data_IF_265694142356
#
_entry.id   IF_265694142356
#
_cell.length_a   1.000
_cell.length_b   1.000
_cell.length_c   1.000
_cell.angle_alpha   90.00
_cell.angle_beta   90.00
_cell.angle_gamma   90.00
#
_symmetry.space_group_name_H-M   'P 1'
#
loop_
_entity.id
_entity.type
_entity.pdbx_description
1 polymer ?
#
# COMPACT_ATOMS: atom_id res chain seq x y z
N UNK A 1 -1.49 34.96 1.73
CA UNK A 1 -0.07 33.57 1.58
C UNK A 1 0.01 33.13 3.47
N UNK A 2 0.19 32.28 3.37
CA UNK A 2 -0.03 31.82 5.47
C UNK A 2 1.93 31.62 5.31
N UNK A 3 1.94 32.27 6.50
CA UNK A 3 3.77 32.39 7.21
C UNK A 3 3.94 30.99 7.33
N UNK A 4 4.99 30.71 7.69
CA UNK A 4 5.51 29.74 7.86
C UNK A 4 5.50 29.17 9.33
N UNK A 5 5.38 29.85 9.90
CA UNK A 5 4.81 29.38 11.28
C UNK A 5 2.88 28.94 11.82
N UNK A 6 2.10 30.00 10.78
CA UNK A 6 0.91 29.22 10.43
C UNK A 6 0.98 28.05 9.82
N UNK A 7 1.64 27.88 9.26
CA UNK A 7 1.84 26.25 8.41
C UNK A 7 2.46 25.33 9.69
N UNK A 8 2.75 25.71 10.18
CA UNK A 8 3.23 24.95 10.95
C UNK A 8 1.71 24.29 12.23
N UNK A 9 1.68 25.18 12.77
CA UNK A 9 0.64 25.46 13.29
C UNK A 9 -0.64 24.67 13.42
N UNK A 10 -0.63 25.32 11.95
CA UNK A 10 -2.32 24.17 11.30
C UNK A 10 -1.58 22.60 10.95
N UNK A 11 -0.38 22.17 10.99
CA UNK A 11 -0.24 20.53 10.60
C UNK A 11 -0.31 19.93 12.24
N UNK A 12 0.30 20.99 13.09
CA UNK A 12 0.23 20.38 14.34
C UNK A 12 -1.13 19.78 15.12
N UNK A 13 -2.04 20.87 14.87
CA UNK A 13 -3.45 20.64 14.93
C UNK A 13 -4.21 19.74 14.02
N UNK A 14 -3.70 19.89 12.55
CA UNK A 14 -4.38 18.47 12.13
C UNK A 14 -3.80 17.36 12.40
N UNK A 15 -2.96 16.98 13.12
CA UNK A 15 -2.40 16.10 13.50
C UNK A 15 -3.05 15.04 14.79
N UNK A 16 -3.82 15.91 15.17
CA UNK A 16 -4.67 15.73 16.41
C UNK A 16 -5.96 15.28 16.35
N UNK A 17 -6.33 15.27 14.99
CA UNK A 17 -7.46 14.65 14.04
C UNK A 17 -7.73 13.66 14.20
N UNK A 18 -9.02 12.92 14.66
CA UNK A 18 -9.44 11.29 14.35
C UNK A 18 -8.62 10.73 13.35
N UNK A 19 -8.37 11.34 11.76
CA UNK A 19 -7.57 10.43 10.97
C UNK A 19 -6.03 10.41 11.22
N UNK A 20 -6.05 10.89 12.21
CA UNK A 20 -4.12 10.29 12.69
C UNK A 20 -3.92 9.81 14.11
N UNK A 21 -5.14 9.23 14.69
CA UNK A 21 -5.30 8.68 15.82
C UNK A 21 -4.76 7.07 15.98
N UNK A 22 -3.60 7.11 16.69
CA UNK A 22 -2.60 5.95 17.15
C UNK A 22 -1.27 5.90 15.78
N UNK A 23 -1.23 7.00 15.16
CA UNK A 23 -0.30 7.15 14.33
C UNK A 23 0.79 7.95 14.53
N UNK A 24 2.33 7.19 14.62
CA UNK A 24 3.71 7.66 14.93
C UNK A 24 4.77 8.48 13.76
N UNK A 25 4.68 9.71 14.58
CA UNK A 25 5.84 10.57 13.39
C UNK A 25 7.03 10.66 14.05
N UNK A 26 8.07 10.08 13.48
CA UNK A 26 9.67 10.29 14.22
C UNK A 26 10.04 11.83 14.04
N UNK A 27 9.13 13.05 13.65
CA UNK A 27 9.70 14.32 13.36
C UNK A 27 8.97 15.17 13.78
N UNK A 28 9.35 16.48 13.44
CA UNK A 28 8.27 17.27 13.75
C UNK A 28 7.22 18.16 12.75
N UNK A 29 6.57 18.74 12.49
CA UNK A 29 5.64 19.61 11.65
C UNK A 29 6.49 20.50 11.01
N UNK A 30 7.52 21.60 11.95
CA UNK A 30 8.41 21.74 11.40
C UNK A 30 9.24 21.01 10.37
N UNK A 31 9.84 20.14 10.70
CA UNK A 31 10.72 19.70 9.80
C UNK A 31 9.78 19.21 8.17
N UNK A 32 8.35 19.03 8.60
CA UNK A 32 7.72 18.84 7.37
C UNK A 32 7.21 20.50 6.52
N UNK A 33 7.69 21.27 7.10
CA UNK A 33 6.94 22.64 6.71
C UNK A 33 8.56 23.09 6.06
N UNK A 34 9.58 22.29 7.03
CA UNK A 34 10.81 23.04 5.83
C UNK A 34 10.99 22.19 4.67
N UNK A 35 10.26 21.30 4.33
CA UNK A 35 10.59 20.84 3.20
C UNK A 35 10.11 21.08 2.20
N UNK A 36 8.36 21.68 2.39
CA UNK A 36 7.30 22.27 1.87
C UNK A 36 7.66 22.79 0.70
N UNK A 37 8.75 24.00 0.66
CA UNK A 37 8.89 24.72 -0.09
C UNK A 37 7.74 26.09 0.01
N UNK A 38 7.89 27.24 -0.98
CA UNK A 38 6.98 28.31 -0.56
C UNK A 38 5.45 28.12 -1.44
N UNK A 39 5.71 27.20 -2.00
CA UNK A 39 4.57 27.16 -3.11
C UNK A 39 4.12 25.30 -2.87
N UNK A 40 3.23 24.54 -2.65
CA UNK A 40 2.56 23.39 -2.77
C UNK A 40 1.57 23.51 -3.74
N UNK A 41 2.11 22.76 -4.38
CA UNK A 41 0.57 22.60 -5.86
C UNK A 41 -0.28 21.90 -5.11
N UNK A 42 -1.59 21.46 -5.28
CA UNK A 42 -2.45 20.91 -4.42
C UNK A 42 -2.94 19.41 -5.42
N UNK A 43 -2.76 18.75 -4.88
CA UNK A 43 -2.96 16.84 -5.67
C UNK A 43 -4.62 16.87 -5.59
N UNK A 44 -5.34 17.50 -5.98
CA UNK A 44 -7.07 17.56 -6.04
C UNK A 44 -7.65 15.76 -6.05
N UNK A 45 -6.83 15.25 -7.01
CA UNK A 45 -7.60 13.58 -6.64
C UNK A 45 -7.22 12.68 -5.18
N UNK A 46 -6.04 12.87 -5.30
CA UNK A 46 -5.29 12.47 -3.75
C UNK A 46 -6.13 12.59 -2.91
N UNK A 47 -5.82 13.89 -2.66
CA UNK A 47 -6.81 14.65 -1.50
C UNK A 47 -8.41 13.81 -1.54
N UNK A 48 -8.64 13.57 -2.26
CA UNK A 48 -10.47 13.00 -2.91
C UNK A 48 -10.54 11.88 -2.64
N UNK A 49 -9.35 11.06 -2.98
CA UNK A 49 -9.34 9.69 -3.35
C UNK A 49 -9.07 9.30 -1.60
N UNK A 50 -7.93 10.05 -1.23
CA UNK A 50 -7.46 9.86 0.07
C UNK A 50 -8.76 9.59 1.32
N UNK A 51 -9.57 10.59 1.15
CA UNK A 51 -10.58 11.31 2.11
C UNK A 51 -11.99 10.17 1.86
N UNK A 52 -12.09 10.02 0.58
CA UNK A 52 -13.16 8.58 0.30
C UNK A 52 -12.96 7.31 0.46
N UNK A 53 -11.54 7.34 0.47
CA UNK A 53 -10.88 5.93 1.14
C UNK A 53 -11.22 5.67 2.14
N UNK A 54 -10.57 6.53 2.80
CA UNK A 54 -10.70 6.62 4.68
C UNK A 54 -12.06 6.33 5.40
N UNK A 55 -13.46 6.97 4.71
CA UNK A 55 -14.94 7.03 4.74
C UNK A 55 -15.09 5.52 4.42
N UNK A 56 -14.75 4.91 3.28
CA UNK A 56 -15.44 3.82 2.71
C UNK A 56 -14.90 2.35 3.69
N UNK A 57 -13.19 2.50 4.62
CA UNK A 57 -13.09 2.07 5.31
C UNK A 57 -13.73 2.30 6.96
N UNK A 58 -14.37 3.37 7.24
CA UNK A 58 -14.99 3.16 8.64
C UNK A 58 -16.22 3.10 8.59
N UNK A 59 -17.32 2.49 7.05
CA UNK A 59 -18.42 2.00 7.16
C UNK A 59 -19.34 2.65 6.44
N UNK A 60 -18.62 3.07 5.16
CA UNK A 60 -19.49 3.54 4.34
C UNK A 60 -19.26 2.56 3.44
N UNK A 61 -18.41 1.75 3.16
CA UNK A 61 -18.25 0.43 1.75
C UNK A 61 -19.79 0.06 2.32
N UNK A 62 -19.95 -0.63 1.40
CA UNK A 62 -21.46 -1.26 0.90
C UNK A 62 -21.67 -2.91 1.67
N UNK A 63 -20.52 -3.34 1.77
CA UNK A 63 -20.26 -4.31 2.33
C UNK A 63 -19.61 -5.13 3.37
N UNK A 64 -19.51 -3.93 4.21
CA UNK A 64 -18.61 -3.28 5.72
C UNK A 64 -17.27 -3.78 4.90
N UNK A 65 -16.63 -3.81 4.16
CA UNK A 65 -15.13 -3.97 3.37
C UNK A 65 -15.05 -3.62 2.25
N UNK A 66 -13.90 -3.38 1.70
CA UNK A 66 -13.62 -3.26 0.52
C UNK A 66 -12.75 -4.37 -0.45
N UNK A 67 -13.71 -5.03 -1.17
CA UNK A 67 -12.85 -5.88 -2.10
C UNK A 67 -12.29 -5.48 -3.67
N UNK A 68 -11.37 -5.04 -3.86
CA UNK A 68 -10.85 -4.72 -5.27
C UNK A 68 -10.47 -5.76 -6.44
N UNK A 69 -9.61 -5.58 -7.45
CA UNK A 69 -9.24 -6.26 -8.05
C UNK A 69 -8.00 -5.74 -9.09
N UNK A 70 -6.98 -6.03 -9.10
CA UNK A 70 -6.08 -5.56 -10.10
C UNK A 70 -6.53 -5.28 -11.36
N UNK A 71 -6.01 -3.70 -11.81
CA UNK A 71 -6.66 -2.95 -12.90
C UNK A 71 -4.86 -2.46 -13.57
N UNK A 72 -4.43 -2.83 -14.92
CA UNK A 72 -3.39 -2.51 -15.17
C UNK A 72 -3.71 -1.26 -16.63
N UNK A 73 -4.74 -0.80 -16.63
CA UNK A 73 -5.44 -0.07 -18.06
C UNK A 73 -6.29 0.74 -17.46
N UNK A 74 -6.48 2.10 -17.65
CA UNK A 74 -7.71 2.98 -16.99
C UNK A 74 -9.08 2.10 -17.78
N UNK A 75 -9.35 1.70 -18.97
CA UNK A 75 -10.22 1.09 -19.16
C UNK A 75 -10.70 0.01 -18.60
N UNK A 76 -9.84 -1.04 -17.87
CA UNK A 76 -10.02 -1.96 -17.02
C UNK A 76 -10.85 -1.60 -16.09
N UNK A 77 -10.08 0.04 -15.13
CA UNK A 77 -10.48 0.37 -13.96
C UNK A 77 -12.04 1.10 -14.16
N UNK A 78 -12.23 1.71 -15.20
CA UNK A 78 -13.71 2.11 -15.24
C UNK A 78 -14.68 1.33 -15.54
N UNK A 79 -14.52 -0.32 -15.81
CA UNK A 79 -15.20 -1.22 -15.92
C UNK A 79 -15.29 -1.52 -14.89
N UNK A 80 -14.61 -1.50 -13.91
CA UNK A 80 -14.69 -2.01 -12.37
C UNK A 80 -16.00 -0.82 -11.65
N UNK A 81 -15.76 0.52 -12.15
CA UNK A 81 -16.05 1.58 -11.46
C UNK A 81 -17.67 1.48 -12.17
N UNK A 82 -17.80 1.14 -13.27
CA UNK A 82 -19.15 0.40 -13.86
C UNK A 82 -20.33 -0.36 -12.95
N UNK A 83 -19.07 -1.36 -13.09
CA UNK A 83 -19.32 -2.70 -12.12
C UNK A 83 -19.69 -2.27 -11.08
N UNK A 84 -19.38 -0.86 -9.93
CA UNK A 84 -19.82 -1.21 -8.77
C UNK A 84 -18.58 -1.17 -7.87
N UNK A 85 -17.66 -1.65 -8.14
CA UNK A 85 -16.42 -1.66 -7.22
C UNK A 85 -15.91 -0.65 -6.76
N UNK A 86 -15.38 -0.32 -5.61
CA UNK A 86 -15.52 1.10 -4.68
C UNK A 86 -14.28 1.75 -4.59
N UNK A 87 -13.15 0.93 -4.84
CA UNK A 87 -11.44 1.10 -4.70
C UNK A 87 -10.74 0.10 -5.97
N UNK A 88 -10.02 0.99 -6.75
CA UNK A 88 -9.23 0.14 -7.22
C UNK A 88 -7.70 -0.54 -7.00
N UNK A 89 -7.68 -1.36 -7.15
CA UNK A 89 -5.89 -1.80 -7.03
C UNK A 89 -5.16 -1.86 -8.64
N UNK A 90 -4.51 -1.27 -7.81
CA UNK A 90 -3.11 -1.31 -9.14
C UNK A 90 -1.74 -2.18 -8.73
N UNK A 91 -1.75 -3.04 -9.59
CA UNK A 91 -0.75 -4.31 -8.89
C UNK A 91 0.84 -4.20 -9.32
N UNK A 92 1.76 -3.77 -9.01
CA UNK A 92 3.45 -3.89 -9.19
C UNK A 92 3.33 -5.04 -10.28
N UNK A 93 3.09 -6.40 -9.96
CA UNK A 93 3.61 -7.44 -10.54
C UNK A 93 2.72 -7.11 -11.94
N UNK A 94 1.56 -6.89 -12.06
CA UNK A 94 0.73 -6.43 -13.39
C UNK A 94 1.38 -5.44 -14.63
N UNK A 95 1.92 -4.27 -13.81
CA UNK A 95 2.81 -3.09 -14.42
C UNK A 95 3.80 -3.56 -15.18
N UNK A 96 4.61 -4.53 -14.26
CA UNK A 96 5.94 -5.51 -14.64
C UNK A 96 5.41 -6.20 -15.43
N UNK A 97 4.68 -6.93 -15.65
CA UNK A 97 4.04 -7.67 -16.30
C UNK A 97 4.17 -7.24 -18.01
N UNK A 98 3.21 -6.39 -18.21
CA UNK A 98 2.47 -5.84 -19.15
C UNK A 98 2.11 -3.81 -19.20
N UNK A 99 2.40 -3.32 -18.68
CA UNK A 99 2.06 -1.91 -18.52
C UNK A 99 3.13 -1.17 -18.10
N UNK A 100 4.23 -1.43 -18.18
CA UNK A 100 5.25 -0.48 -17.35
C UNK A 100 6.12 0.44 -18.68
N UNK A 101 6.57 1.44 -18.29
CA UNK A 101 7.15 2.35 -19.24
C UNK A 101 8.74 1.90 -19.66
N UNK A 102 9.20 0.65 -19.33
CA UNK A 102 10.55 0.59 -20.34
C UNK A 102 9.45 -0.89 -21.59
N UNK A 103 8.22 -0.85 -21.50
CA UNK A 103 7.28 -1.06 -22.79
C UNK A 103 7.97 -3.20 -23.26
N UNK A 104 8.48 -3.71 -21.92
CA UNK A 104 9.06 -4.93 -21.97
C UNK A 104 8.61 -5.89 -20.87
N UNK A 105 8.10 -7.16 -20.72
CA UNK A 105 7.45 -7.70 -20.38
C UNK A 105 8.67 -8.29 -19.01
N UNK A 106 8.33 -8.03 -17.86
CA UNK A 106 9.15 -8.37 -16.53
C UNK A 106 8.33 -9.24 -16.18
N UNK A 107 8.92 -10.71 -14.89
CA UNK A 107 8.69 -10.83 -13.62
C UNK A 107 8.76 -10.19 -12.46
N UNK A 108 7.77 -10.13 -11.53
CA UNK A 108 7.78 -9.63 -10.40
C UNK A 108 8.91 -9.83 -9.41
N UNK A 109 9.73 -8.97 -9.84
CA UNK A 109 11.14 -8.52 -9.01
C UNK A 109 11.41 -6.77 -9.58
N UNK A 110 10.59 -6.09 -9.48
CA UNK A 110 11.00 -4.46 -9.46
C UNK A 110 12.08 -4.06 -10.40
N UNK A 111 11.84 -4.40 -11.59
CA UNK A 111 13.00 -4.71 -12.70
C UNK A 111 12.59 -3.13 -13.20
N UNK A 112 11.41 -2.78 -13.57
CA UNK A 112 11.41 -1.69 -14.25
C UNK A 112 11.38 -0.31 -13.65
N UNK A 113 11.03 0.54 -14.61
CA UNK A 113 11.49 2.25 -14.29
C UNK A 113 10.67 2.51 -13.02
N UNK A 114 10.97 3.39 -12.09
CA UNK A 114 9.92 3.19 -10.67
C UNK A 114 8.89 4.45 -11.16
N UNK A 115 8.84 5.21 -12.16
CA UNK A 115 7.94 6.04 -12.40
C UNK A 115 6.67 5.24 -13.17
N UNK A 116 6.67 3.71 -13.43
CA UNK A 116 5.75 2.92 -14.36
C UNK A 116 4.25 2.83 -13.64
N UNK A 117 4.36 2.46 -12.19
CA UNK A 117 3.32 2.40 -11.66
C UNK A 117 2.33 4.15 -11.41
N UNK A 118 3.24 4.61 -10.91
CA UNK A 118 2.44 6.47 -10.93
C UNK A 118 2.02 6.67 -12.36
N UNK A 119 2.82 6.53 -13.40
CA UNK A 119 2.33 6.20 -15.10
C UNK A 119 0.59 5.75 -15.01
N UNK A 120 0.31 4.54 -14.65
CA UNK A 120 -0.54 3.72 -14.76
C UNK A 120 -2.00 4.49 -13.98
N UNK A 121 -1.23 5.01 -12.54
CA UNK A 121 -2.48 5.74 -11.31
C UNK A 121 -3.02 6.77 -12.50
N UNK A 122 -1.92 7.62 -13.18
CA UNK A 122 -1.90 8.87 -13.79
C UNK A 122 -3.10 8.27 -15.31
N UNK A 123 -3.35 7.60 -15.80
CA UNK A 123 -4.17 6.65 -17.03
C UNK A 123 -5.35 6.57 -16.32
N UNK A 124 -5.62 5.78 -15.06
CA UNK A 124 -6.77 5.42 -14.66
C UNK A 124 -7.51 6.82 -14.04
N UNK A 125 -7.05 7.63 -13.56
CA UNK A 125 -7.30 8.75 -13.18
C UNK A 125 -7.84 10.21 -14.28
N UNK A 126 -6.85 9.62 -15.50
CA UNK A 126 -7.49 10.40 -16.95
C UNK A 126 -8.75 9.48 -17.55
N UNK A 127 -8.91 8.29 -16.97
CA UNK A 127 -10.10 7.57 -17.81
C UNK A 127 -11.41 8.08 -17.18
N UNK A 128 -11.28 8.19 -15.56
CA UNK A 128 -12.21 8.60 -14.63
C UNK A 128 -12.83 9.42 -15.12
N UNK A 129 -11.95 10.69 -15.12
CA UNK A 129 -12.16 12.14 -15.57
C UNK A 129 -12.60 12.28 -16.94
N UNK A 130 -12.11 11.65 -17.65
CA UNK A 130 -13.24 11.30 -18.85
C UNK A 130 -14.60 11.10 -19.15
N UNK A 131 -14.94 9.72 -18.08
CA UNK A 131 -16.06 9.33 -17.54
C UNK A 131 -16.77 10.28 -17.11
N UNK A 132 -16.60 10.83 -15.96
CA UNK A 132 -16.86 11.87 -15.18
C UNK A 132 -17.41 13.04 -16.28
N UNK A 133 -16.55 13.48 -16.73
CA UNK A 133 -16.86 14.73 -18.14
C UNK A 133 -18.44 14.40 -19.14
N UNK A 134 -18.04 13.09 -19.42
CA UNK A 134 -19.11 12.54 -20.14
C UNK A 134 -20.77 12.80 -19.49
N UNK A 135 -20.25 11.85 -18.17
CA UNK A 135 -21.78 12.02 -17.48
C UNK A 135 -22.35 13.20 -16.93
N UNK A 136 -21.33 14.16 -16.65
CA UNK A 136 -21.91 15.93 -16.35
C UNK A 136 -22.10 16.06 -17.52
N UNK A 137 -21.75 16.20 -18.71
CA UNK A 137 -22.53 17.00 -19.99
C UNK A 137 -23.78 16.01 -20.06
N UNK A 138 -23.66 14.99 -19.83
CA UNK A 138 -25.09 14.84 -20.07
C UNK A 138 -26.15 15.44 -19.21
N UNK A 139 -25.92 15.99 -17.92
CA UNK A 139 -26.70 16.24 -16.74
C UNK A 139 -27.36 15.40 -15.91
N UNK A 140 -26.35 14.24 -16.09
CA UNK A 140 -26.75 13.12 -14.98
C UNK A 140 -25.67 13.21 -13.89
N UNK A 141 -26.65 13.49 -12.74
CA UNK A 141 -26.36 13.85 -11.43
C UNK A 141 -26.15 12.87 -10.34
N UNK A 142 -25.47 12.68 -8.99
CA UNK A 142 -25.61 12.04 -7.86
C UNK A 142 -27.41 11.96 -7.89
N UNK A 143 -27.81 10.56 -7.39
CA UNK A 143 -28.91 9.96 -7.32
C UNK A 143 -30.01 10.01 -8.57
N UNK A 144 -29.28 9.80 -9.85
CA UNK A 144 -30.13 9.67 -11.32
C UNK A 144 -29.71 7.94 -11.18
N UNK A 145 -30.47 7.01 -11.43
CA UNK A 145 -30.47 6.14 -12.02
C UNK A 145 -29.04 5.24 -12.69
N UNK A 146 -28.73 6.19 -13.54
CA UNK A 146 -27.26 6.31 -14.80
C UNK A 146 -26.22 6.80 -13.56
N UNK A 147 -26.21 7.54 -12.86
CA UNK A 147 -24.94 8.13 -12.16
C UNK A 147 -23.89 7.10 -11.84
N UNK A 148 -23.06 6.97 -11.48
CA UNK A 148 -21.80 6.23 -11.10
C UNK A 148 -20.87 7.67 -10.70
N UNK A 149 -20.15 7.06 -10.02
CA UNK A 149 -19.63 7.98 -8.98
C UNK A 149 -17.84 6.92 -9.80
N UNK A 150 -17.31 8.12 -10.86
CA UNK A 150 -16.18 7.31 -11.40
C UNK A 150 -14.66 7.57 -10.84
N UNK A 151 -14.64 8.44 -10.05
CA UNK A 151 -13.52 8.77 -9.28
C UNK A 151 -13.42 7.79 -7.39
N UNK A 152 -12.83 6.27 -8.53
CA UNK A 152 -12.75 5.26 -7.51
C UNK A 152 -11.36 6.02 -6.99
N UNK A 153 -11.32 5.73 -5.31
CA UNK A 153 -9.56 5.59 -4.73
C UNK A 153 -8.68 4.33 -5.38
N UNK A 154 -7.72 4.69 -5.77
CA UNK A 154 -6.86 3.84 -6.55
C UNK A 154 -5.64 3.32 -4.84
N UNK A 155 -5.50 2.24 -4.73
CA UNK A 155 -4.75 1.78 -4.20
C UNK A 155 -3.05 1.20 -4.88
N UNK A 156 -2.14 1.49 -4.66
CA UNK A 156 -1.13 1.73 -5.98
C UNK A 156 0.17 0.49 -4.94
N UNK A 157 0.90 -0.22 -5.89
CA UNK A 157 2.22 -0.68 -5.25
C UNK A 157 3.02 -0.15 -5.31
N UNK A 158 3.47 -0.03 -4.55
CA UNK A 158 5.09 1.00 -4.44
C UNK A 158 6.42 0.57 -4.49
N UNK A 159 6.22 -1.68 -4.21
CA UNK A 159 7.52 -2.47 -4.01
C UNK A 159 8.01 -1.95 -2.76
N UNK A 160 9.42 -2.16 -2.43
CA UNK A 160 10.05 -1.68 -1.49
C UNK A 160 10.84 0.04 -1.58
N UNK A 161 9.78 0.41 -2.81
CA UNK A 161 10.18 1.61 -2.75
C UNK A 161 11.78 1.92 -3.89
N UNK A 162 12.20 0.96 -4.65
CA UNK A 162 12.79 0.99 -5.58
C UNK A 162 14.58 1.84 -4.92
N UNK A 163 14.75 1.29 -3.84
CA UNK A 163 16.17 1.57 -3.60
C UNK A 163 16.19 1.84 -1.97
N UNK A 164 17.19 3.20 -1.65
CA UNK A 164 16.84 3.83 -0.35
C UNK A 164 15.41 4.97 0.29
N UNK A 165 15.50 5.61 1.28
CA UNK A 165 14.32 6.30 1.93
C UNK A 165 14.59 6.79 0.68
N UNK A 166 15.37 7.54 0.20
CA UNK A 166 14.92 8.78 -0.79
C UNK A 166 14.09 8.67 -1.54
N UNK A 167 14.81 7.27 -2.31
CA UNK A 167 13.76 6.70 -3.80
C UNK A 167 12.44 6.16 -3.20
N UNK A 168 11.95 6.11 -1.89
CA UNK A 168 10.91 5.78 -1.24
C UNK A 168 9.93 7.16 -1.13
N UNK A 169 10.83 8.36 -0.50
CA UNK A 169 10.47 9.94 -0.65
C UNK A 169 9.33 10.12 -2.20
N UNK A 170 10.31 9.68 -2.94
CA UNK A 170 10.10 10.97 -4.26
C UNK A 170 9.08 9.72 -5.01
N UNK A 171 8.99 8.37 -4.96
CA UNK A 171 8.29 7.61 -5.13
C UNK A 171 6.86 7.92 -4.50
N UNK A 172 6.64 7.91 -3.26
CA UNK A 172 5.38 8.29 -2.79
C UNK A 172 4.82 9.68 -3.30
N UNK A 173 5.78 10.99 -3.27
CA UNK A 173 5.65 12.02 -4.11
C UNK A 173 4.61 11.66 -5.28
N UNK A 174 5.37 10.81 -6.06
CA UNK A 174 5.25 11.02 -7.58
C UNK A 174 3.80 9.82 -7.53
N UNK A 175 3.13 9.11 -7.00
CA UNK A 175 2.14 8.42 -6.68
C UNK A 175 1.20 9.60 -5.85
N UNK A 176 1.26 10.06 -5.21
CA UNK A 176 0.53 11.38 -4.88
C UNK A 176 -0.01 12.65 -5.72
N UNK A 177 1.26 12.40 -6.56
CA UNK A 177 1.01 13.57 -8.09
C UNK A 177 0.07 12.94 -8.89
N UNK A 178 -0.10 11.85 -8.83
CA UNK A 178 -0.49 10.90 -9.90
C UNK A 178 -2.12 10.47 -9.73
N UNK A 179 -2.31 10.93 -8.37
CA UNK A 179 -3.99 11.09 -7.77
C UNK A 179 -3.85 9.64 -7.48
N UNK A 180 -3.11 8.89 -6.60
CA UNK A 180 -3.33 7.45 -5.24
C UNK A 180 -3.92 7.98 -4.21
N UNK A 181 -4.57 7.15 -3.43
CA UNK A 181 -5.67 7.55 -2.95
C UNK A 181 -4.71 6.94 -1.54
N UNK A 182 -4.39 5.53 -1.51
CA UNK A 182 -3.27 4.51 -0.93
C UNK A 182 -2.26 4.13 -1.39
N UNK A 183 -1.24 3.92 -0.82
CA UNK A 183 0.24 3.31 -1.61
C UNK A 183 0.24 2.22 -0.64
N UNK A 184 0.95 1.20 -0.21
CA UNK A 184 1.64 0.08 0.57
C UNK A 184 2.93 -0.41 -0.16
N UNK A 185 3.96 -0.64 0.64
CA UNK A 185 5.27 -0.43 0.91
C UNK A 185 5.39 -1.52 1.37
N UNK A 186 6.21 -2.67 1.20
CA UNK A 186 6.95 -4.15 1.31
C UNK A 186 7.94 -4.10 2.27
N UNK A 187 8.92 -5.46 2.90
CA UNK A 187 9.62 -5.47 3.95
C UNK A 187 10.61 -6.06 2.95
N UNK A 188 10.26 -6.89 1.83
CA UNK A 188 11.38 -7.60 0.90
C UNK A 188 12.35 -6.53 -0.10
N UNK A 189 13.52 -7.24 -0.34
CA UNK A 189 14.77 -6.54 -1.34
C UNK A 189 14.34 -7.46 -2.53
N UNK A 190 13.36 -7.16 -3.24
CA UNK A 190 13.35 -8.10 -4.30
C UNK A 190 14.08 -8.18 -5.39
N UNK A 191 15.06 -7.19 -5.88
CA UNK A 191 16.53 -6.97 -6.72
C UNK A 191 17.19 -8.07 -6.30
N UNK A 192 17.03 -8.76 -5.30
CA UNK A 192 18.21 -9.62 -4.61
C UNK A 192 17.64 -11.47 -4.65
N UNK A 193 16.20 -11.37 -5.02
CA UNK A 193 15.21 -12.30 -4.73
C UNK A 193 16.04 -13.73 -5.55
N UNK A 194 15.87 -14.47 -4.51
CA UNK A 194 16.90 -16.19 -5.22
C UNK A 194 16.14 -16.16 -6.23
N UNK A 195 16.49 -16.23 -7.65
CA UNK A 195 15.29 -17.31 -8.52
C UNK A 195 16.08 -19.05 -8.71
N UNK A 196 15.12 -19.64 -8.84
CA UNK A 196 15.25 -21.09 -8.22
C UNK A 196 14.32 -21.95 -7.35
N UNK A 197 14.20 -23.26 -7.51
CA UNK A 197 12.79 -24.13 -7.38
C UNK A 197 13.26 -24.02 -5.44
N UNK A 198 13.63 -23.35 -5.23
CA UNK A 198 13.83 -22.63 -3.40
C UNK A 198 13.62 -21.89 -3.03
N UNK A 199 12.79 -21.35 -1.88
CA UNK A 199 12.20 -20.17 -1.78
C UNK A 199 13.20 -18.97 -1.61
N UNK A 200 12.99 -17.78 -2.10
CA UNK A 200 13.72 -16.74 -2.88
C UNK A 200 13.63 -15.76 -2.29
N UNK A 201 12.23 -14.64 -1.42
CA UNK A 201 12.28 -13.77 -0.55
C UNK A 201 13.36 -13.43 0.15
N UNK A 202 13.87 -12.68 0.41
CA UNK A 202 14.63 -11.82 1.59
C UNK A 202 13.90 -10.73 2.19
N UNK A 203 13.59 -10.96 3.63
CA UNK A 203 13.79 -9.36 4.11
C UNK A 203 14.75 -8.51 3.95
N UNK A 204 14.33 -7.26 4.61
CA UNK A 204 14.91 -6.09 5.09
C UNK A 204 15.04 -6.04 6.73
N UNK A 205 15.87 -5.74 7.67
CA UNK A 205 15.69 -5.61 8.99
C UNK A 205 14.65 -4.68 9.10
N UNK A 206 14.01 -4.80 10.07
CA UNK A 206 12.47 -3.99 11.06
C UNK A 206 12.93 -2.84 10.61
N UNK A 207 13.74 -1.85 11.73
CA UNK A 207 14.14 -0.70 11.05
C UNK A 207 14.32 -0.18 9.90
N UNK A 208 15.15 -1.01 8.93
CA UNK A 208 14.71 -0.04 7.62
C UNK A 208 13.33 -0.02 6.91
N UNK A 209 12.45 -1.57 6.92
CA UNK A 209 11.47 -1.45 6.52
C UNK A 209 10.89 -0.37 7.01
N UNK A 210 10.83 0.15 8.42
CA UNK A 210 9.93 1.31 9.19
C UNK A 210 10.89 2.39 8.13
N UNK A 211 11.67 2.89 8.61
CA UNK A 211 12.39 4.07 7.53
C UNK A 211 12.15 4.22 6.61
N UNK A 212 10.89 3.10 5.72
CA UNK A 212 10.68 3.21 4.01
C UNK A 212 8.86 3.96 4.49
N UNK A 213 8.61 3.28 5.44
CA UNK A 213 7.21 4.08 6.04
C UNK A 213 6.96 5.35 6.51
N UNK A 214 8.52 5.29 7.40
CA UNK A 214 8.59 6.98 7.82
C UNK A 214 8.83 8.04 6.34
N UNK A 215 9.67 7.63 5.84
CA UNK A 215 10.00 8.06 4.48
C UNK A 215 8.63 8.82 3.48
N UNK A 216 7.47 7.24 3.20
CA UNK A 216 6.50 7.42 2.55
C UNK A 216 5.54 8.32 3.55
N UNK A 217 5.42 8.65 4.58
CA UNK A 217 4.60 9.05 5.68
C UNK A 217 4.82 10.48 5.76
N UNK A 218 6.45 10.77 5.36
CA UNK A 218 7.27 12.57 5.32
C UNK A 218 6.42 12.89 3.83
N UNK A 219 6.50 11.87 2.77
CA UNK A 219 6.17 12.34 1.50
C UNK A 219 4.59 13.27 1.51
N UNK A 220 3.92 12.42 1.94
CA UNK A 220 2.54 12.82 2.37
C UNK A 220 2.42 13.93 3.03
N UNK A 221 2.51 13.93 4.50
CA UNK A 221 3.01 14.72 5.28
C UNK A 221 3.54 16.57 4.07
N UNK A 222 4.43 16.33 3.39
CA UNK A 222 5.05 17.25 2.84
C UNK A 222 4.07 17.78 2.11
N UNK A 223 3.62 16.84 0.98
CA UNK A 223 2.89 17.37 0.21
C UNK A 223 1.50 17.61 0.37
N UNK A 224 0.93 17.86 1.86
CA UNK A 224 -0.17 17.78 2.97
C UNK A 224 -1.48 17.01 2.12
N UNK A 225 -1.64 15.49 2.00
CA UNK A 225 -2.10 14.47 1.55
C UNK A 225 -2.35 13.81 2.04
N UNK A 226 -3.68 13.40 3.39
CA UNK A 226 -3.66 12.50 3.81
C UNK A 226 -3.49 10.90 3.42
N UNK A 227 -2.57 10.63 2.64
CA UNK A 227 -2.42 9.17 2.04
C UNK A 227 -2.85 8.01 2.74
N UNK A 228 -3.42 7.02 2.19
CA UNK A 228 -3.06 6.01 3.56
C UNK A 228 -2.01 4.74 2.78
N UNK A 229 -1.82 4.89 4.00
CA UNK A 229 0.08 3.99 3.74
C UNK A 229 -0.39 2.25 4.11
N UNK A 230 -0.05 1.60 3.61
CA UNK A 230 -0.22 0.51 3.84
C UNK A 230 0.98 -0.31 4.38
N UNK A 231 1.32 -1.08 5.29
CA UNK A 231 2.77 -2.07 5.49
C UNK A 231 2.56 -3.44 4.95
N UNK A 232 3.29 -3.81 4.28
CA UNK A 232 2.98 -5.24 3.80
C UNK A 232 4.36 -5.61 4.06
N UNK A 233 3.78 -7.07 5.21
CA UNK A 233 5.12 -8.36 5.49
C UNK A 233 4.55 -9.42 4.35
N UNK A 234 6.35 -10.20 4.18
CA UNK A 234 6.11 -11.12 3.33
C UNK A 234 7.08 -12.32 4.07
N UNK A 235 7.04 -11.93 5.38
CA UNK A 235 8.14 -12.49 6.81
C UNK A 235 7.03 -13.99 6.43
N UNK A 236 5.66 -13.84 6.17
CA UNK A 236 5.32 -15.82 5.80
C UNK A 236 6.15 -16.61 5.06
N UNK A 237 6.13 -16.18 4.32
CA UNK A 237 6.74 -16.82 3.73
C UNK A 237 8.66 -17.17 3.08
N UNK A 238 8.78 -15.60 3.74
CA UNK A 238 10.63 -15.45 3.81
C UNK A 238 11.27 -16.07 4.95
N UNK A 239 12.26 -17.05 3.89
CA UNK A 239 13.25 -17.84 5.49
C UNK A 239 14.68 -16.81 5.42
N UNK A 240 14.76 -15.63 4.61
CA UNK A 240 15.77 -14.30 4.45
C UNK A 240 15.98 -13.63 4.97
N UNK A 241 16.93 -13.18 5.67
CA UNK A 241 17.38 -11.98 6.14
C UNK A 241 18.39 -11.37 5.38
N UNK A 242 18.74 -10.03 4.81
CA UNK A 242 19.99 -9.12 4.76
C UNK A 242 20.81 -9.14 5.63
N UNK A 243 20.18 -9.45 7.39
CA UNK A 243 21.25 -8.60 8.37
C UNK A 243 20.69 -8.55 9.45
N UNK A 244 21.45 -9.24 9.98
CA UNK A 244 21.19 -9.28 11.63
C UNK A 244 21.44 -8.15 12.36
N UNK A 245 21.53 -6.38 11.82
CA UNK A 245 21.55 -5.68 12.35
C UNK A 245 20.68 -5.28 13.42
N UNK A 246 19.53 -5.53 13.38
CA UNK A 246 18.52 -5.11 13.92
C UNK A 246 18.09 -6.26 15.21
N UNK A 247 18.43 -5.79 16.55
CA UNK A 247 17.90 -6.64 17.55
C UNK A 247 16.90 -7.16 17.61
N UNK A 248 15.72 -6.52 17.14
CA UNK A 248 13.98 -7.05 17.31
C UNK A 248 14.24 -8.18 16.51
N UNK A 249 15.00 -8.25 14.97
CA UNK A 249 14.86 -9.60 14.20
C UNK A 249 15.14 -10.90 15.16
N UNK A 250 15.94 -10.91 15.95
CA UNK A 250 17.28 -11.50 16.23
C UNK A 250 16.64 -12.69 16.97
N UNK A 251 15.13 -13.49 17.24
CA UNK A 251 14.67 -14.34 18.07
C UNK A 251 14.66 -15.54 16.54
N UNK A 252 13.79 -14.85 15.18
CA UNK A 252 14.15 -15.58 14.61
C UNK A 252 15.28 -16.05 13.58
N UNK A 253 16.35 -15.58 13.80
CA UNK A 253 17.42 -15.61 13.16
C UNK A 253 18.11 -17.64 13.01
N UNK A 254 18.14 -17.97 12.22
CA UNK A 254 18.87 -19.61 12.85
C UNK A 254 20.06 -19.58 12.96
N UNK A 255 21.21 -18.78 12.64
CA UNK A 255 22.41 -18.84 12.84
C UNK A 255 23.12 -19.17 11.39
N UNK A 256 22.13 -19.92 10.50
CA UNK A 256 22.74 -20.25 9.30
C UNK A 256 23.15 -19.05 8.64
N UNK A 257 23.80 -19.27 7.44
CA UNK A 257 24.20 -17.91 6.58
C UNK A 257 24.30 -18.73 4.27
N UNK A 258 23.31 -17.99 4.02
CA UNK A 258 23.45 -18.19 2.34
C UNK A 258 25.42 -17.85 1.85
N UNK A 259 25.87 -18.05 1.12
CA UNK A 259 26.43 -17.83 -0.33
C UNK A 259 26.76 -15.94 -0.02
N UNK A 260 25.60 -15.35 0.04
CA UNK A 260 25.24 -14.27 -0.68
C UNK A 260 25.96 -13.09 1.09
N UNK A 261 25.86 -14.25 1.82
CA UNK A 261 25.76 -13.21 3.48
C UNK A 261 24.50 -12.93 3.76
N UNK A 262 23.11 -13.54 3.54
CA UNK A 262 22.06 -12.84 4.17
C UNK A 262 22.15 -14.06 5.16
N UNK A 263 21.33 -13.73 6.11
CA UNK A 263 20.85 -14.66 7.04
C UNK A 263 19.20 -16.02 7.06
N UNK A 264 19.53 -17.07 7.36
CA UNK A 264 18.10 -17.95 7.39
C UNK A 264 17.21 -17.54 8.55
N UNK A 265 16.26 -17.64 8.76
CA UNK A 265 15.04 -17.52 9.28
C UNK A 265 14.01 -17.94 9.81
N UNK A 266 13.34 -18.40 10.81
CA UNK A 266 12.12 -19.15 11.09
C UNK A 266 11.08 -18.52 10.29
N UNK A 267 10.60 -18.30 9.15
CA UNK A 267 9.49 -18.09 8.11
C UNK A 267 8.38 -18.30 8.94
N UNK A 268 7.52 -17.68 8.60
CA UNK A 268 6.01 -18.12 9.35
C UNK A 268 5.08 -16.70 9.98
N UNK A 269 4.00 -17.45 10.44
CA UNK A 269 3.20 -16.38 10.58
C UNK A 269 3.05 -15.73 12.30
N UNK A 270 4.55 -16.30 13.08
CA UNK A 270 4.96 -15.65 14.18
C UNK A 270 6.20 -14.64 13.84
N UNK A 271 6.86 -14.65 12.45
CA UNK A 271 8.00 -13.47 12.08
C UNK A 271 6.86 -12.39 11.59
N UNK A 272 5.62 -12.71 11.03
CA UNK A 272 4.49 -12.13 10.07
C UNK A 272 4.01 -11.17 11.39
N UNK A 273 3.58 -11.69 12.47
CA UNK A 273 2.97 -10.81 13.49
C UNK A 273 4.01 -9.83 14.02
N UNK A 274 5.14 -10.36 14.28
CA UNK A 274 6.31 -9.34 14.69
C UNK A 274 6.37 -8.23 13.87
N UNK A 275 6.68 -8.31 12.70
CA UNK A 275 6.85 -7.20 11.61
C UNK A 275 5.49 -6.17 11.70
N UNK A 276 4.36 -7.20 11.83
CA UNK A 276 3.01 -6.63 11.61
C UNK A 276 2.99 -5.39 12.91
N UNK A 277 3.23 -6.03 13.66
CA UNK A 277 3.62 -5.39 15.40
C UNK A 277 4.27 -4.38 15.08
N UNK A 278 5.33 -4.50 14.51
CA UNK A 278 6.27 -2.83 14.85
C UNK A 278 6.28 -1.98 13.71
N UNK A 279 5.19 -2.21 12.72
CA UNK A 279 5.01 -1.81 11.42
C UNK A 279 3.72 -0.81 12.09
N UNK A 280 2.91 -1.14 12.63
CA UNK A 280 1.67 -1.04 13.20
C UNK A 280 1.74 0.92 13.50
N UNK A 281 2.45 1.08 14.03
CA UNK A 281 2.47 2.34 14.66
C UNK A 281 2.78 3.56 13.48
N UNK A 282 2.88 3.30 12.41
CA UNK A 282 3.73 3.69 10.72
C UNK A 282 2.66 4.19 10.19
N UNK A 283 1.94 2.76 10.10
CA UNK A 283 1.04 2.82 8.58
C UNK A 283 -0.23 2.35 8.97
N UNK A 284 -1.67 3.30 8.38
CA UNK A 284 -2.46 3.22 8.68
C UNK A 284 -3.48 1.66 8.35
N UNK A 285 -2.90 0.58 8.00
CA UNK A 285 -3.28 -0.48 7.35
C UNK A 285 -1.64 -1.38 7.82
N UNK A 286 -2.15 -2.82 8.01
CA UNK A 286 -1.15 -3.46 8.11
C UNK A 286 -1.38 -5.06 7.23
N UNK A 287 -0.89 -5.70 6.19
CA UNK A 287 -0.69 -6.61 5.18
C UNK A 287 -0.14 -7.76 5.48
N UNK A 288 -0.32 -8.84 6.14
CA UNK A 288 0.31 -10.02 6.05
C UNK A 288 0.11 -10.76 4.59
N UNK A 289 1.21 -10.89 3.72
CA UNK A 289 1.30 -11.56 2.29
C UNK A 289 1.19 -12.99 2.93
N UNK A 290 0.06 -13.65 1.83
CA UNK A 290 -0.30 -15.16 2.43
C UNK A 290 -0.28 -15.62 0.77
N UNK A 291 0.54 -17.10 0.70
CA UNK A 291 0.76 -17.39 -0.62
C UNK A 291 -0.76 -18.61 -0.57
N UNK A 292 -1.13 -18.63 0.80
CA UNK A 292 -1.61 -20.42 0.77
C UNK A 292 -3.04 -19.39 2.24
N UNK A 293 -4.44 -19.35 1.27
CA UNK A 293 -5.37 -18.41 1.78
C UNK A 293 -5.58 -19.62 2.99
N UNK A 294 -5.77 -19.09 4.29
CA UNK A 294 -6.21 -19.94 5.36
C UNK A 294 -6.93 -19.08 6.42
N UNK A 295 -7.96 -18.99 6.30
CA UNK A 295 -9.31 -18.67 8.00
C UNK A 295 -8.41 -18.57 8.77
N UNK A 296 -7.34 -19.59 9.39
CA UNK A 296 -7.54 -19.54 10.71
C UNK A 296 -5.90 -18.93 10.93
N UNK A 297 -5.35 -18.87 10.34
CA UNK A 297 -3.76 -18.33 9.71
C UNK A 297 -3.79 -16.49 10.02
N UNK A 298 -5.30 -16.16 8.82
CA UNK A 298 -5.73 -15.15 9.04
C UNK A 298 -6.26 -14.38 9.91
N UNK A 299 -7.24 -15.20 11.16
CA UNK A 299 -7.65 -14.71 12.47
C UNK A 299 -6.74 -14.84 13.34
N UNK A 300 -5.22 -15.50 13.35
CA UNK A 300 -4.43 -15.15 13.96
C UNK A 300 -3.54 -14.38 14.23
N UNK A 301 -3.04 -13.59 12.97
CA UNK A 301 -2.56 -12.24 12.80
C UNK A 301 -3.43 -11.60 13.24
N UNK A 302 -5.20 -11.15 12.97
CA UNK A 302 -5.58 -9.94 13.09
C UNK A 302 -5.61 -10.02 15.17
N UNK A 303 -5.71 -11.27 15.64
CA UNK A 303 -6.15 -11.29 16.77
C UNK A 303 -4.53 -10.69 17.66
N UNK A 304 -3.67 -11.24 17.10
CA UNK A 304 -2.47 -10.70 17.49
C UNK A 304 -2.38 -9.28 17.28
N UNK A 305 -2.22 -8.84 16.22
CA UNK A 305 -2.46 -7.44 16.08
C UNK A 305 -3.24 -6.42 16.82
N UNK A 306 -4.41 -7.05 16.40
CA UNK A 306 -5.68 -6.12 17.64
C UNK A 306 -5.58 -6.34 19.21
N UNK A 307 -4.64 -6.90 19.25
CA UNK A 307 -4.30 -7.25 21.21
C UNK A 307 -3.41 -6.30 21.30
N UNK A 308 -2.58 -5.77 20.88
CA UNK A 308 -1.72 -4.14 20.97
C UNK A 308 -2.26 -3.28 20.80
N UNK A 309 -2.92 -3.57 19.42
CA UNK A 309 -3.72 -2.27 18.47
C UNK A 309 -4.67 -2.49 17.89
N UNK A 310 -6.17 -2.12 19.19
CA UNK A 310 -7.36 -2.79 18.91
C UNK A 310 -8.01 -1.84 17.94
N UNK A 311 -8.91 -2.98 16.88
CA UNK A 311 -9.34 -1.47 15.77
C UNK A 311 -8.43 -1.29 14.45
N UNK A 312 -7.24 -1.77 14.72
CA UNK A 312 -5.80 -1.66 13.22
C UNK A 312 -6.86 -2.32 12.44
N UNK A 313 -6.63 -1.60 11.05
CA UNK A 313 -7.22 -1.68 9.58
C UNK A 313 -6.23 -2.53 9.50
N UNK A 314 -6.63 -3.74 8.79
CA UNK A 314 -5.98 -4.73 8.07
C UNK A 314 -6.52 -5.14 6.58
N UNK A 315 -5.08 -5.12 5.54
CA UNK A 315 -5.82 -5.62 4.51
C UNK A 315 -4.74 -7.06 4.31
N UNK A 316 -6.29 -7.80 3.30
CA UNK A 316 -5.28 -9.38 2.69
C UNK A 316 -5.70 -9.15 1.15
N UNK A 317 -5.07 -10.30 0.78
CA UNK A 317 -4.63 -10.88 -0.70
C UNK A 317 -5.23 -12.01 -1.04
N UNK A 318 -6.33 -12.13 -1.52
CA UNK A 318 -7.19 -13.61 -2.19
C UNK A 318 -6.33 -13.61 -3.68
N UNK A 319 -5.15 -14.69 -2.80
CA UNK A 319 -3.99 -14.70 -3.99
C UNK A 319 -5.02 -15.75 -5.73
N UNK A 320 -4.53 -15.02 -6.88
CA UNK A 320 -4.84 -15.57 -7.90
C UNK A 320 -4.11 -17.06 -8.25
N UNK A 321 -3.30 -17.17 -7.87
CA UNK A 321 -2.03 -18.37 -8.34
C UNK A 321 -2.56 -19.62 -6.93
N UNK A 322 -3.66 -19.28 -5.73
CA UNK A 322 -3.82 -20.52 -5.31
C UNK A 322 -4.84 -20.93 -5.86
N UNK A 323 -4.66 -22.56 -6.09
CA UNK A 323 -5.82 -23.53 -6.71
C UNK A 323 -7.10 -23.69 -6.06
N UNK A 324 -8.48 -22.43 -5.95
CA UNK A 324 -9.61 -21.95 -4.85
C UNK A 324 -10.33 -23.61 -5.01
N UNK A 325 -10.49 -23.89 -5.76
CA UNK A 325 -12.06 -25.41 -5.71
C UNK A 325 -11.20 -26.56 -5.73
N UNK A 326 -9.88 -26.69 -6.02
CA UNK A 326 -8.57 -27.83 -5.39
C UNK A 326 -8.67 -28.54 -4.09
N UNK A 327 -8.71 -27.11 -3.40
CA UNK A 327 -8.27 -26.92 -1.96
C UNK A 327 -9.28 -26.25 -0.70
N UNK A 328 -10.38 -26.06 -1.01
CA UNK A 328 -11.47 -25.40 -0.68
C UNK A 328 -13.24 -25.66 -1.36
N UNK A 329 -14.05 -26.11 -0.58
CA UNK A 329 -15.38 -26.32 -1.38
C UNK A 329 -15.86 -24.93 -1.37
N UNK A 330 -16.68 -24.93 -2.40
CA UNK A 330 -17.43 -23.92 -2.71
C UNK A 330 -18.32 -22.98 -2.26
N UNK A 331 -18.93 -23.56 -0.94
CA UNK A 331 -18.92 -22.79 0.40
C UNK A 331 -18.37 -21.99 0.78
N UNK A 332 -17.02 -22.74 1.16
CA UNK A 332 -15.77 -21.83 1.81
C UNK A 332 -15.12 -20.89 1.38
N UNK A 333 -15.09 -20.99 -0.46
CA UNK A 333 -14.70 -19.85 -1.33
C UNK A 333 -15.64 -18.83 -1.41
N UNK A 334 -16.79 -19.15 -1.73
CA UNK A 334 -18.04 -18.53 -0.93
C UNK A 334 -18.64 -17.44 0.23
N UNK A 335 -18.08 -17.85 1.00
CA UNK A 335 -17.73 -16.81 2.19
C UNK A 335 -16.93 -16.63 3.30
N UNK A 336 -15.69 -16.54 2.12
CA UNK A 336 -14.30 -16.18 2.54
C UNK A 336 -13.70 -15.02 2.99
#
# INVERSE_FOLDING_TARGET
MKTRTQQIEELQKEWTQPRWEGITRPYSAEDVVKLRGSVNPECTLAQLGAAKMWRLLHGESKKGYINSLGALTGGQALQQAKAGIEAVYLSGWQVAADANLAASMYPDQSLYPANSVPAVVERINNTFRRADQIQWSAGIEPGDPRYVDYFLPIVADAEAGFGGVLNAFELMKAMIEAGAAAVHFEDQLASVKKCGHMGGKVLVPTQEAIQKLVAARLAADVTGVPTLLVARTDADAADLITSDCDPYDSEFITGERTSEGFFRTHAGIEQAISRGLAYAPYADLVWCETSTPDLELARRFAQAIHAKYPGKLLAYNCSPSFNWQKNLDDKTIASF
#
